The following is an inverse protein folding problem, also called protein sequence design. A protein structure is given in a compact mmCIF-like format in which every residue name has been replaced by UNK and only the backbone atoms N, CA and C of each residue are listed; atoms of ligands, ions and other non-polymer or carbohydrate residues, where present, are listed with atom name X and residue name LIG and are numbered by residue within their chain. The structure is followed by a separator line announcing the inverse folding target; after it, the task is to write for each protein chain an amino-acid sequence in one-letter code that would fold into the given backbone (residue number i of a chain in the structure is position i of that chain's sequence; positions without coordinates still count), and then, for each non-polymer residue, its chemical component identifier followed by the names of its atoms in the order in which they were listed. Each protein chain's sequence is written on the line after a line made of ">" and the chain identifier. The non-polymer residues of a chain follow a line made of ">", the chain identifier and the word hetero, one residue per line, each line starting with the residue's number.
data_IF_160891501178
#
_entry.id   IF_160891501178
#
_cell.length_a   1.000
_cell.length_b   1.000
_cell.length_c   1.000
_cell.angle_alpha   90.00
_cell.angle_beta   90.00
_cell.angle_gamma   90.00
#
_symmetry.space_group_name_H-M   'P 1'
#
loop_
_entity.id
_entity.type
_entity.pdbx_description
1 polymer ?
#
# COMPACT_ATOMS: atom_id res chain seq x y z
N UNK A 1 3.55 22.38 1.94
CA UNK A 1 2.74 23.67 2.32
C UNK A 1 3.39 25.33 2.27
N UNK A 2 3.48 25.66 1.43
CA UNK A 2 4.24 27.04 1.45
C UNK A 2 3.11 28.31 1.01
N UNK A 3 3.45 29.49 0.92
CA UNK A 3 2.91 31.05 0.76
C UNK A 3 2.25 30.89 -0.76
N UNK A 4 2.26 29.87 -1.64
CA UNK A 4 1.85 29.95 -3.56
C UNK A 4 1.08 27.79 -2.71
N UNK A 5 1.14 27.72 -1.56
CA UNK A 5 0.42 26.25 -1.73
C UNK A 5 -1.39 26.64 -1.51
N UNK A 6 -1.91 25.63 -2.79
CA UNK A 6 -4.00 25.54 -1.88
C UNK A 6 -3.99 24.60 -0.66
N UNK A 7 -3.06 23.69 -0.29
CA UNK A 7 -2.55 22.77 1.01
C UNK A 7 -3.20 24.15 2.10
N UNK A 8 -3.90 23.42 2.85
CA UNK A 8 -4.40 24.40 4.23
C UNK A 8 -3.92 23.13 5.08
N UNK A 9 -3.76 21.70 5.20
CA UNK A 9 -3.83 21.35 6.54
C UNK A 9 -3.59 19.97 5.72
N UNK A 10 -2.85 18.80 6.34
CA UNK A 10 -2.81 17.52 5.76
C UNK A 10 -2.77 16.46 7.57
N UNK A 11 -3.08 15.08 6.85
CA UNK A 11 -3.04 13.77 7.71
C UNK A 11 -2.14 13.18 6.86
N UNK A 12 -1.11 12.58 7.53
CA UNK A 12 -0.25 10.92 7.03
C UNK A 12 -0.87 10.04 8.26
N UNK A 13 -0.88 9.16 6.89
CA UNK A 13 -1.18 7.65 7.59
C UNK A 13 -0.30 6.56 7.05
N UNK A 14 0.59 6.04 7.80
CA UNK A 14 0.70 4.25 7.33
C UNK A 14 0.16 3.54 7.96
N UNK A 15 -0.25 2.72 7.55
CA UNK A 15 -0.91 1.58 7.95
C UNK A 15 -0.47 0.09 7.48
N UNK A 16 -0.22 -1.13 7.89
CA UNK A 16 -0.64 -2.26 7.50
C UNK A 16 -2.17 -2.39 7.03
N UNK A 17 -1.91 -2.62 5.69
CA UNK A 17 -3.50 -3.43 5.49
C UNK A 17 -3.61 -4.63 5.87
N UNK A 18 -5.10 -5.03 6.35
CA UNK A 18 -5.66 -6.27 6.58
C UNK A 18 -4.82 -7.07 5.71
N UNK A 19 -4.18 -6.97 4.55
CA UNK A 19 -3.86 -7.87 3.34
C UNK A 19 -2.29 -7.30 3.49
N UNK A 20 -1.88 -6.86 4.54
CA UNK A 20 -0.09 -7.29 4.45
C UNK A 20 0.56 -8.01 4.68
N UNK A 21 1.07 -9.30 4.48
CA UNK A 21 2.32 -10.27 4.64
C UNK A 21 3.75 -9.85 4.27
N UNK A 22 4.43 -10.33 5.54
CA UNK A 22 6.23 -10.71 5.33
C UNK A 22 6.47 -11.94 5.01
N UNK A 23 5.61 -13.11 5.31
CA UNK A 23 5.55 -13.92 5.16
C UNK A 23 4.85 -14.71 4.21
N UNK A 24 4.59 -15.72 3.53
CA UNK A 24 4.11 -16.29 2.36
C UNK A 24 4.05 -17.77 2.77
N UNK A 25 3.37 -18.61 3.21
CA UNK A 25 3.37 -19.85 3.64
C UNK A 25 2.15 -20.57 3.17
N UNK A 26 2.83 -21.54 1.65
CA UNK A 26 2.26 -22.70 1.08
C UNK A 26 2.36 -23.65 1.26
N UNK A 27 1.49 -24.81 1.29
CA UNK A 27 1.12 -26.10 2.19
C UNK A 27 0.11 -26.79 0.72
N UNK A 28 0.82 -28.19 0.51
CA UNK A 28 0.36 -29.23 -0.43
C UNK A 28 0.17 -30.60 0.16
N UNK A 29 -0.80 -30.55 -0.06
CA UNK A 29 -1.10 -32.32 0.65
C UNK A 29 -0.54 -33.38 -0.62
N UNK A 30 0.06 -34.23 0.31
CA UNK A 30 0.34 -35.21 -0.92
C UNK A 30 -0.54 -36.66 -0.32
N UNK A 31 -1.47 -36.34 -0.81
CA UNK A 31 -2.32 -38.08 -1.03
C UNK A 31 -1.87 -39.64 -1.21
N UNK A 32 -0.78 -39.34 -1.93
CA UNK A 32 0.31 -40.41 -2.23
C UNK A 32 0.82 -40.96 -1.50
N UNK A 33 1.39 -40.22 -0.26
CA UNK A 33 2.76 -40.17 0.41
C UNK A 33 2.14 -40.01 2.28
N UNK A 34 1.06 -39.55 1.81
CA UNK A 34 0.17 -39.30 3.32
C UNK A 34 1.10 -37.61 4.00
N UNK A 35 2.00 -37.10 3.22
CA UNK A 35 2.46 -35.94 3.57
C UNK A 35 2.52 -34.76 3.21
N UNK A 36 2.57 -33.36 3.74
CA UNK A 36 2.28 -32.46 3.65
C UNK A 36 3.90 -31.60 3.19
N UNK A 37 4.15 -30.67 1.95
CA UNK A 37 4.84 -30.14 1.56
C UNK A 37 4.75 -29.03 1.95
N UNK A 38 5.50 -28.51 2.44
CA UNK A 38 5.64 -26.73 3.09
C UNK A 38 6.45 -25.89 2.53
N UNK A 39 5.74 -24.87 1.23
CA UNK A 39 7.00 -23.82 0.87
C UNK A 39 6.76 -22.49 1.55
N UNK A 40 7.60 -22.13 2.18
CA UNK A 40 7.76 -20.48 2.46
C UNK A 40 8.94 -19.59 1.84
N UNK A 41 8.24 -18.43 2.01
CA UNK A 41 9.65 -17.42 1.45
C UNK A 41 8.78 -16.02 2.35
N UNK A 42 9.80 -15.27 2.62
CA UNK A 42 9.90 -14.47 3.51
C UNK A 42 10.61 -13.37 3.25
N UNK A 43 10.77 -12.22 4.09
CA UNK A 43 11.51 -10.95 3.78
C UNK A 43 11.75 -10.76 5.33
N UNK A 44 12.93 -11.63 5.57
CA UNK A 44 13.64 -11.41 7.55
C UNK A 44 13.37 -9.93 7.43
N UNK A 45 13.81 -8.56 7.11
CA UNK A 45 14.36 -7.39 7.27
C UNK A 45 13.25 -6.56 7.65
N UNK A 46 11.74 -7.24 7.05
CA UNK A 46 10.52 -6.24 7.21
C UNK A 46 10.04 -7.19 8.30
N UNK A 47 10.23 -8.90 8.92
CA UNK A 47 10.10 -9.34 10.01
C UNK A 47 10.42 -8.28 11.41
N UNK A 48 11.95 -8.14 11.19
CA UNK A 48 12.51 -7.80 12.47
C UNK A 48 11.62 -6.31 12.06
N UNK A 49 11.40 -5.37 11.64
CA UNK A 49 10.93 -3.92 11.89
C UNK A 49 9.60 -4.24 12.69
N UNK A 50 9.18 -5.13 11.91
CA UNK A 50 7.38 -4.99 12.50
C UNK A 50 6.87 -6.71 12.89
N UNK A 51 7.16 -7.02 12.93
CA UNK A 51 6.86 -8.69 13.65
C UNK A 51 6.62 -9.27 12.05
N UNK A 52 6.19 -10.85 12.31
CA UNK A 52 5.92 -11.65 11.87
C UNK A 52 4.12 -11.40 11.51
N UNK A 53 4.27 -11.25 9.98
CA UNK A 53 2.74 -11.06 9.04
C UNK A 53 2.85 -12.03 8.27
N UNK A 54 2.16 -13.13 8.26
CA UNK A 54 2.00 -14.62 7.69
C UNK A 54 1.04 -14.67 6.95
N UNK A 55 0.96 -14.65 5.48
CA UNK A 55 -0.22 -15.70 4.88
C UNK A 55 0.72 -17.51 4.65
N UNK A 56 -1.01 -17.84 5.08
CA UNK A 56 -1.08 -19.41 5.13
C UNK A 56 -2.32 -19.20 4.02
N UNK A 57 -1.79 -20.61 3.27
CA UNK A 57 -3.08 -21.28 2.27
C UNK A 57 -2.11 -23.00 1.84
N UNK A 58 -3.58 -23.27 1.55
CA UNK A 58 -3.23 -24.95 1.15
C UNK A 58 -3.61 -24.75 -0.80
N UNK A 59 -2.30 -25.46 -1.34
CA UNK A 59 -2.64 -25.26 -2.94
C UNK A 59 -3.19 -26.71 -3.20
N UNK A 60 -3.64 -26.38 -4.56
CA UNK A 60 -3.95 -27.96 -5.09
C UNK A 60 -2.96 -28.74 -5.25
N UNK A 61 -2.79 -30.22 -5.12
CA UNK A 61 -2.16 -31.24 -5.07
C UNK A 61 -1.47 -31.39 -6.73
N UNK A 62 -2.21 -31.16 -7.64
CA UNK A 62 -1.93 -30.97 -8.53
C UNK A 62 -0.38 -30.13 -9.05
N UNK A 63 -0.60 -29.19 -8.49
CA UNK A 63 0.51 -28.28 -8.43
C UNK A 63 1.84 -29.02 -8.64
N UNK A 64 2.67 -28.58 -9.42
CA UNK A 64 4.45 -28.98 -8.99
C UNK A 64 5.23 -28.22 -8.19
N UNK A 65 6.36 -28.23 -7.68
CA UNK A 65 7.38 -28.05 -6.62
C UNK A 65 7.53 -26.32 -7.25
N UNK A 66 7.72 -26.29 -8.73
CA UNK A 66 7.84 -25.07 -9.17
C UNK A 66 7.28 -24.03 -9.43
N UNK A 67 5.43 -24.56 -9.44
CA UNK A 67 4.78 -24.01 -9.67
C UNK A 67 4.23 -22.93 -8.55
N UNK A 68 4.31 -23.67 -7.31
CA UNK A 68 4.26 -23.18 -6.07
C UNK A 68 5.28 -22.59 -5.40
N UNK A 69 6.43 -22.60 -5.69
CA UNK A 69 7.68 -21.53 -5.45
C UNK A 69 7.39 -20.44 -5.96
N UNK A 70 7.21 -20.53 -7.21
CA UNK A 70 6.92 -19.29 -8.04
C UNK A 70 5.55 -18.38 -7.62
N UNK A 71 4.43 -19.14 -7.48
CA UNK A 71 3.25 -18.48 -6.21
C UNK A 71 3.59 -17.98 -5.26
N UNK A 72 4.37 -19.03 -4.43
CA UNK A 72 4.47 -18.15 -2.69
C UNK A 72 5.45 -16.94 -3.02
N UNK A 73 6.54 -17.05 -4.07
CA UNK A 73 7.24 -15.30 -4.31
C UNK A 73 6.63 -14.74 -5.02
N UNK A 74 5.35 -14.64 -5.82
CA UNK A 74 4.39 -14.02 -6.04
C UNK A 74 3.25 -13.20 -5.20
N UNK A 75 3.44 -14.18 -4.54
CA UNK A 75 2.26 -13.55 -3.17
C UNK A 75 3.18 -12.34 -2.44
N UNK A 76 4.34 -12.95 -2.24
CA UNK A 76 5.39 -12.09 -1.12
C UNK A 76 5.48 -11.07 -1.80
N UNK A 77 5.74 -10.84 -3.10
CA UNK A 77 5.80 -9.17 -4.37
C UNK A 77 4.89 -8.73 -3.84
N UNK A 78 3.44 -9.05 -3.62
CA UNK A 78 2.48 -8.62 -4.36
C UNK A 78 1.87 -8.02 -2.92
N UNK A 79 1.81 -8.69 -1.51
CA UNK A 79 1.41 -8.68 -0.33
C UNK A 79 2.56 -7.97 0.88
N UNK A 80 3.88 -7.94 0.47
CA UNK A 80 4.85 -7.72 1.09
C UNK A 80 4.88 -5.48 1.22
N UNK A 81 3.61 -5.00 1.53
CA UNK A 81 3.70 -3.95 0.95
C UNK A 81 2.96 -2.63 1.78
N UNK A 82 3.68 -1.51 2.19
CA UNK A 82 2.38 -0.40 2.99
C UNK A 82 1.59 0.08 2.61
N UNK A 83 0.52 0.44 3.01
CA UNK A 83 -0.60 1.35 2.61
C UNK A 83 0.08 2.61 3.10
N UNK A 84 0.04 3.49 2.61
CA UNK A 84 0.65 5.36 2.48
C UNK A 84 -0.71 5.90 2.26
N UNK A 85 -1.97 6.43 3.22
CA UNK A 85 -2.68 7.24 3.29
C UNK A 85 -2.30 8.14 3.26
N UNK A 86 -2.62 9.55 2.19
CA UNK A 86 -2.40 10.69 2.94
C UNK A 86 -3.80 11.89 2.32
N UNK A 87 -4.04 12.57 3.63
CA UNK A 87 -5.29 13.36 3.28
C UNK A 87 -4.76 15.26 3.78
N UNK A 88 -5.53 14.99 2.28
CA UNK A 88 -4.78 16.73 2.58
C UNK A 88 -6.19 17.91 2.43
N UNK A 89 -6.53 18.51 3.04
CA UNK A 89 -7.28 20.14 3.17
C UNK A 89 -6.80 21.28 2.22
N UNK A 90 -7.36 21.56 1.22
CA UNK A 90 -6.85 22.46 0.49
C UNK A 90 -8.34 22.71 0.02
N UNK A 91 -8.04 24.45 -0.25
CA UNK A 91 -8.86 25.38 -0.92
C UNK A 91 -9.67 24.85 -1.98
N UNK A 92 -11.11 24.94 -2.21
CA UNK A 92 -11.78 24.20 -3.01
C UNK A 92 -11.60 24.50 -4.98
N UNK A 93 -11.34 23.59 -5.80
CA UNK A 93 -10.98 23.33 -6.87
C UNK A 93 -12.54 23.01 -7.47
N UNK A 94 -13.20 23.63 -8.13
CA UNK A 94 -14.53 22.73 -8.51
C UNK A 94 -14.52 21.79 -9.65
N UNK A 95 -13.50 21.80 -10.26
CA UNK A 95 -12.99 20.78 -11.51
C UNK A 95 -12.44 19.48 -10.85
N UNK A 96 -11.82 19.57 -9.90
CA UNK A 96 -11.21 18.72 -9.71
C UNK A 96 -12.07 17.43 -8.45
N UNK A 97 -11.94 16.08 -9.40
CA UNK A 97 -12.22 15.02 -9.15
C UNK A 97 -11.41 14.05 -8.87
N UNK A 98 -12.03 13.07 -8.01
CA UNK A 98 -11.32 11.51 -8.14
C UNK A 98 -10.69 10.78 -9.60
N UNK A 99 -9.89 10.51 -9.47
CA UNK A 99 -9.09 9.43 -10.67
C UNK A 99 -8.31 10.55 -11.49
N UNK A 100 -8.05 11.79 -10.80
CA UNK A 100 -6.74 13.06 -11.25
C UNK A 100 -6.00 12.83 -10.66
N UNK A 101 -5.21 13.17 -11.25
CA UNK A 101 -3.14 13.44 -11.04
C UNK A 101 -3.04 14.20 -10.40
N UNK A 102 -2.55 14.51 -9.47
CA UNK A 102 -1.89 16.01 -8.45
C UNK A 102 -0.57 15.55 -8.02
N UNK A 103 0.15 17.05 -8.36
CA UNK A 103 1.32 17.04 -8.20
C UNK A 103 1.47 17.60 -6.73
N UNK A 104 1.85 16.75 -5.91
CA UNK A 104 1.40 16.54 -4.50
C UNK A 104 3.51 17.03 -3.83
N UNK A 105 3.40 18.25 -3.45
CA UNK A 105 5.15 18.49 -2.58
C UNK A 105 4.81 18.88 -0.85
N UNK A 106 5.26 17.87 -0.46
CA UNK A 106 5.15 18.35 1.04
C UNK A 106 6.77 18.17 1.28
N UNK A 107 7.30 18.87 1.84
CA UNK A 107 8.62 19.67 2.33
C UNK A 107 8.58 19.24 3.88
N UNK A 108 9.66 19.06 4.32
CA UNK A 108 10.88 18.73 5.65
C UNK A 108 9.80 18.72 7.00
N UNK A 109 9.05 17.51 6.97
CA UNK A 109 8.38 16.80 8.10
C UNK A 109 9.02 15.55 8.78
N UNK A 110 9.56 15.76 9.30
CA UNK A 110 9.98 14.08 10.06
C UNK A 110 10.50 12.96 9.54
N UNK A 111 11.01 12.48 8.52
CA UNK A 111 10.98 11.32 7.19
C UNK A 111 9.67 11.35 6.47
N UNK A 112 9.22 12.76 6.06
CA UNK A 112 8.17 12.82 5.35
C UNK A 112 8.64 13.83 3.91
N UNK A 113 9.71 13.89 3.04
CA UNK A 113 9.84 14.57 2.07
C UNK A 113 8.56 13.39 0.87
N UNK A 114 7.75 14.20 0.80
CA UNK A 114 6.69 13.76 -0.99
C UNK A 114 7.01 14.75 -1.83
N UNK A 115 7.44 14.86 -2.94
CA UNK A 115 7.32 15.48 -4.11
C UNK A 115 7.40 14.17 -5.17
N UNK A 116 5.88 14.29 -5.57
CA UNK A 116 5.70 13.27 -6.40
C UNK A 116 3.90 13.54 -7.29
N UNK A 117 3.92 12.66 -8.45
CA UNK A 117 2.16 13.03 -8.52
C UNK A 117 1.47 11.91 -7.82
N UNK A 118 0.21 11.87 -7.42
CA UNK A 118 -0.47 11.11 -6.84
C UNK A 118 -1.60 10.98 -7.17
N UNK A 119 -2.53 9.95 -7.34
CA UNK A 119 -3.43 10.13 -7.75
C UNK A 119 -4.67 10.34 -6.55
N UNK A 120 -5.76 10.95 -7.05
CA UNK A 120 -7.14 11.41 -6.29
C UNK A 120 -7.73 10.36 -6.12
N UNK A 121 -7.77 9.48 -4.80
CA UNK A 121 -8.85 8.27 -4.58
C UNK A 121 -9.99 8.64 -4.69
N UNK A 122 -9.98 10.02 -3.37
CA UNK A 122 -10.95 10.38 -3.35
C UNK A 122 -10.71 11.90 -3.07
N UNK A 123 -12.20 12.67 -3.78
CA UNK A 123 -12.37 13.90 -3.13
C UNK A 123 -13.31 14.47 -2.33
N UNK A 124 -13.23 15.02 -1.72
CA UNK A 124 -14.75 16.04 -1.11
C UNK A 124 -14.92 17.26 -1.25
N UNK A 125 -15.79 17.82 -1.93
CA UNK A 125 -15.88 19.10 -1.61
C UNK A 125 -17.26 19.71 -0.49
N UNK A 126 -16.68 20.49 -0.01
CA UNK A 126 -17.45 21.20 1.12
C UNK A 126 -17.75 22.55 0.85
N UNK A 127 -19.04 22.99 0.63
CA UNK A 127 -19.14 24.30 0.68
C UNK A 127 -20.02 25.35 2.05
N UNK A 128 -19.55 26.27 2.66
CA UNK A 128 -19.82 26.67 3.62
C UNK A 128 -20.34 28.35 3.53
N UNK A 129 -21.27 28.34 2.97
CA UNK A 129 -21.78 29.96 2.68
C UNK A 129 -21.19 30.38 0.91
N UNK A 130 -19.95 31.02 1.04
CA UNK A 130 -19.21 31.83 0.21
C UNK A 130 -17.55 30.70 0.08
N UNK A 131 -17.42 30.25 1.40
CA UNK A 131 -16.20 29.45 1.56
C UNK A 131 -16.40 27.87 0.59
N UNK A 132 -15.82 27.38 0.16
CA UNK A 132 -15.52 26.37 -0.48
C UNK A 132 -13.82 25.83 -0.04
N UNK A 133 -14.11 24.91 0.24
CA UNK A 133 -12.94 23.63 0.61
C UNK A 133 -12.77 22.47 0.14
N UNK A 134 -11.96 21.59 0.26
CA UNK A 134 -11.66 20.25 -0.13
C UNK A 134 -11.18 19.46 0.72
N UNK A 135 -11.36 17.88 0.72
CA UNK A 135 -10.68 16.98 0.64
C UNK A 135 -10.01 15.93 -0.07
N UNK A 136 -8.90 15.93 0.10
CA UNK A 136 -8.48 14.86 -0.48
C UNK A 136 -7.61 13.93 -0.36
N UNK A 137 -8.39 12.51 -0.54
CA UNK A 137 -7.33 11.44 0.42
C UNK A 137 -6.86 10.93 -1.35
N UNK A 138 -5.87 10.21 -0.86
CA UNK A 138 -4.54 9.91 -1.41
C UNK A 138 -3.84 8.73 -1.26
N UNK A 139 -4.22 7.74 -1.95
CA UNK A 139 -3.15 6.07 -1.37
C UNK A 139 -2.01 6.00 -2.39
N UNK A 140 -1.07 5.66 -1.67
CA UNK A 140 0.25 4.83 -2.29
C UNK A 140 0.48 3.60 -1.98
N UNK A 141 1.17 3.13 -2.49
CA UNK A 141 1.71 1.51 -1.73
C UNK A 141 3.32 1.64 -2.10
N UNK A 142 3.91 1.58 -0.31
CA UNK A 142 5.37 1.11 -0.93
C UNK A 142 5.78 -0.31 -0.52
N UNK A 143 6.43 -0.43 -2.04
CA UNK A 143 6.73 -2.16 -1.80
C UNK A 143 8.03 -1.78 -0.82
N UNK A 144 8.32 -2.99 0.23
CA UNK A 144 9.34 -3.30 1.26
C UNK A 144 10.10 -3.55 0.65
N UNK A 145 10.76 -3.09 -0.40
CA UNK A 145 12.06 -3.10 -1.22
C UNK A 145 12.90 -2.80 -2.14
N UNK A 146 12.02 -1.36 -1.84
CA UNK A 146 12.95 -0.23 -2.80
C UNK A 146 12.35 0.19 -4.04
N UNK A 147 11.05 -0.16 -4.87
CA UNK A 147 10.79 0.28 -6.11
C UNK A 147 9.24 0.79 -5.28
N UNK A 148 9.17 1.71 -5.37
CA UNK A 148 7.57 2.83 -5.63
C UNK A 148 7.19 2.88 -6.53
N UNK A 149 5.98 1.56 -6.98
CA UNK A 149 4.90 1.74 -8.28
C UNK A 149 3.43 2.59 -8.01
N UNK A 150 3.91 3.75 -8.46
CA UNK A 150 2.79 4.85 -8.69
C UNK A 150 1.67 3.99 -9.39
#
# INVERSE_FOLDING_TARGET
>A
IGDSSLATDYTYKRDFDSDTYNRVKLVRKNEKSGRTDVYVHEDTDNIKKWGLLQYYDEVDEKLNEAQIDAMCKAYLEYYNRVLQTLKLEAIGIPELRAGMILPVKIGDIEDLAISRLLLAEKVTQKWEGENHTMQIEVKSFEQLGGVSIV
#
